data_IF_286478963420
#
_entry.id   IF_286478963420
#
_cell.length_a   1.000
_cell.length_b   1.000
_cell.length_c   1.000
_cell.angle_alpha   90.00
_cell.angle_beta   90.00
_cell.angle_gamma   90.00
#
_symmetry.space_group_name_H-M   'P 1'
#
loop_
_entity.id
_entity.type
_entity.pdbx_description
1 polymer ?
#
# COMPACT_ATOMS: atom_id res chain seq x y z
N UNK A 1 3.64 -45.29 6.91
CA UNK A 1 3.58 -44.16 7.82
C UNK A 1 4.89 -43.75 7.75
N UNK A 2 6.18 -44.60 8.06
CA UNK A 2 7.22 -43.67 7.80
C UNK A 2 7.52 -42.40 6.77
N UNK A 3 7.32 -43.35 5.33
CA UNK A 3 7.87 -42.55 4.19
C UNK A 3 6.71 -40.95 4.28
N UNK A 4 5.29 -40.90 4.73
CA UNK A 4 4.69 -39.83 4.90
C UNK A 4 5.19 -38.92 6.09
N UNK A 5 6.04 -39.28 7.04
CA UNK A 5 6.54 -38.47 8.02
C UNK A 5 7.96 -37.74 7.42
N UNK A 6 8.54 -38.69 6.67
CA UNK A 6 9.32 -38.05 5.28
C UNK A 6 8.70 -36.83 4.60
N UNK A 7 7.93 -37.20 3.63
CA UNK A 7 6.88 -36.34 3.28
C UNK A 7 6.82 -34.81 3.84
N UNK A 8 6.46 -35.01 5.53
CA UNK A 8 6.50 -33.94 5.90
C UNK A 8 7.11 -33.03 6.69
N UNK A 9 8.78 -33.36 6.95
CA UNK A 9 9.39 -33.05 7.11
C UNK A 9 10.40 -32.39 6.48
N UNK A 10 10.46 -33.45 5.07
CA UNK A 10 11.21 -32.98 3.47
C UNK A 10 10.60 -31.05 3.05
N UNK A 11 11.77 -30.68 3.52
CA UNK A 11 11.55 -28.76 2.90
C UNK A 11 12.07 -28.68 1.06
N UNK A 12 12.31 -29.69 0.92
CA UNK A 12 12.62 -30.00 -0.28
C UNK A 12 11.90 -29.18 -1.29
N UNK A 13 12.11 -28.71 -2.62
CA UNK A 13 10.93 -27.11 -3.14
C UNK A 13 10.24 -28.46 -4.58
N UNK A 14 10.09 -29.68 -4.47
CA UNK A 14 9.63 -30.31 -5.27
C UNK A 14 8.63 -30.71 -4.16
N UNK A 15 8.53 -30.98 -3.14
CA UNK A 15 7.62 -31.53 -1.85
C UNK A 15 7.34 -30.35 -1.88
N UNK A 16 7.39 -29.42 -1.50
CA UNK A 16 6.63 -27.90 -1.12
C UNK A 16 5.45 -27.55 -2.41
N UNK A 17 6.30 -27.66 -3.73
CA UNK A 17 5.85 -27.56 -5.19
C UNK A 17 4.51 -28.50 -5.05
N UNK A 18 4.54 -29.82 -4.38
CA UNK A 18 3.82 -30.54 -4.57
C UNK A 18 2.45 -30.50 -3.76
N UNK A 19 2.78 -30.11 -2.61
CA UNK A 19 1.58 -29.55 -1.21
C UNK A 19 1.02 -28.27 -1.72
N UNK A 20 1.41 -27.27 -2.68
CA UNK A 20 1.06 -26.27 -3.05
C UNK A 20 -0.12 -26.53 -4.03
N UNK A 21 0.70 -27.14 -4.65
CA UNK A 21 -0.95 -27.95 -6.15
C UNK A 21 -1.38 -28.50 -5.74
N UNK A 22 -1.56 -29.30 -4.51
CA UNK A 22 -2.53 -30.33 -3.72
C UNK A 22 -2.89 -29.32 -2.72
N UNK A 23 -2.85 -28.64 -2.28
CA UNK A 23 -3.71 -27.32 -1.40
C UNK A 23 -4.02 -26.34 -2.85
N UNK A 24 -3.90 -26.51 -3.75
CA UNK A 24 -4.73 -25.52 -4.78
C UNK A 24 -6.25 -26.10 -5.32
N UNK A 25 -5.81 -27.39 -5.65
CA UNK A 25 -6.60 -28.42 -6.09
C UNK A 25 -7.82 -28.48 -4.83
N UNK A 26 -7.68 -28.58 -3.77
CA UNK A 26 -8.55 -28.60 -2.91
C UNK A 26 -9.47 -27.31 -2.77
N UNK A 27 -9.03 -26.06 -2.90
CA UNK A 27 -9.57 -24.85 -2.97
C UNK A 27 -9.91 -24.59 -4.42
N UNK A 28 -9.98 -25.29 -4.91
CA UNK A 28 -10.90 -25.49 -6.35
C UNK A 28 -11.93 -26.28 -6.43
N UNK A 29 -11.92 -27.54 -5.47
CA UNK A 29 -13.03 -28.40 -5.57
C UNK A 29 -14.22 -28.17 -4.23
N UNK A 30 -13.39 -27.57 -3.42
CA UNK A 30 -13.80 -26.79 -1.97
C UNK A 30 -13.54 -25.46 -1.68
N UNK A 31 -14.48 -24.68 -2.93
CA UNK A 31 -13.96 -23.18 -2.52
C UNK A 31 -14.94 -23.22 -1.44
N UNK A 32 -14.23 -21.39 -0.33
CA UNK A 32 -14.96 -21.33 0.30
C UNK A 32 -16.10 -20.05 0.29
N UNK A 33 -17.01 -20.50 0.80
CA UNK A 33 -18.68 -19.47 0.11
C UNK A 33 -17.70 -18.34 0.74
N UNK A 34 -18.47 -17.52 -0.36
CA UNK A 34 -18.26 -15.97 0.02
C UNK A 34 -19.26 -15.45 0.34
N UNK A 35 -18.96 -15.22 2.48
CA UNK A 35 -19.51 -14.60 3.38
C UNK A 35 -19.80 -13.37 3.57
N UNK A 36 -19.80 -12.74 2.67
CA UNK A 36 -19.51 -11.00 2.82
C UNK A 36 -19.03 -10.28 1.65
N UNK A 37 -20.03 -9.28 1.60
CA UNK A 37 -19.82 -8.00 0.36
C UNK A 37 -18.95 -6.98 1.54
N UNK A 38 -18.24 -6.94 2.06
CA UNK A 38 -17.50 -5.99 3.06
C UNK A 38 -16.40 -5.25 1.89
N UNK A 39 -15.81 -5.94 1.18
CA UNK A 39 -15.37 -5.22 0.22
C UNK A 39 -15.09 -4.67 -1.11
N UNK A 40 -15.25 -3.39 -1.87
CA UNK A 40 -15.64 -3.27 -2.60
C UNK A 40 -14.26 -3.26 -3.65
N UNK A 41 -14.13 -3.51 -4.75
CA UNK A 41 -12.55 -3.00 -5.20
C UNK A 41 -12.85 -1.80 -6.41
N UNK A 42 -12.70 -0.96 -6.73
CA UNK A 42 -12.54 0.60 -7.60
C UNK A 42 -11.44 0.10 -8.29
N UNK A 43 -11.63 -0.18 -9.78
CA UNK A 43 -10.44 -0.33 -10.93
C UNK A 43 -10.54 0.76 -11.90
N UNK A 44 -9.75 1.62 -11.95
CA UNK A 44 -9.22 2.61 -12.90
C UNK A 44 -9.31 1.88 -14.10
N UNK A 45 -10.31 2.07 -15.09
CA UNK A 45 -10.11 1.45 -16.65
C UNK A 45 -10.11 2.06 -17.66
N UNK A 46 -9.78 1.96 -18.51
CA UNK A 46 -9.70 2.61 -20.05
C UNK A 46 -10.55 3.59 -20.52
N UNK A 47 -11.84 3.24 -20.25
CA UNK A 47 -13.09 3.75 -20.53
C UNK A 47 -12.76 5.25 -19.40
N UNK A 48 -12.31 5.23 -18.19
CA UNK A 48 -11.79 5.81 -17.04
C UNK A 48 -11.02 6.97 -17.57
N UNK A 49 -9.85 6.53 -18.16
CA UNK A 49 -8.91 6.78 -18.81
C UNK A 49 -8.69 8.22 -19.92
N UNK A 50 -9.84 7.50 -20.84
CA UNK A 50 -10.45 8.31 -21.89
C UNK A 50 -11.66 9.43 -21.19
N UNK A 51 -12.11 9.70 -20.16
CA UNK A 51 -12.97 10.52 -19.57
C UNK A 51 -11.92 11.29 -18.89
N UNK A 52 -11.15 10.92 -17.65
CA UNK A 52 -9.87 11.77 -17.49
C UNK A 52 -8.65 12.37 -17.38
N UNK A 53 -8.66 11.59 -18.53
CA UNK A 53 -7.38 11.40 -19.39
C UNK A 53 -6.25 10.62 -18.69
N UNK A 54 -4.89 10.84 -19.38
CA UNK A 54 -3.87 9.46 -18.54
C UNK A 54 -3.69 9.49 -17.52
N UNK A 55 -3.16 8.00 -16.62
CA UNK A 55 -2.77 8.07 -15.51
C UNK A 55 -1.40 8.24 -15.84
N UNK A 56 -0.73 8.99 -14.16
CA UNK A 56 -1.50 9.28 -13.06
C UNK A 56 -1.67 10.36 -13.10
N UNK A 57 -3.61 10.32 -12.41
CA UNK A 57 -4.34 11.65 -12.31
C UNK A 57 -3.68 12.57 -11.68
N UNK A 58 -3.34 13.82 -11.79
CA UNK A 58 -3.59 14.62 -10.45
C UNK A 58 -4.16 14.73 -9.49
N UNK A 59 -4.03 15.45 -8.46
CA UNK A 59 -4.27 14.39 -7.14
C UNK A 59 -5.38 15.33 -6.16
N UNK A 60 -6.09 16.77 -6.98
CA UNK A 60 -7.31 17.04 -6.97
C UNK A 60 -8.24 16.06 -7.61
N UNK A 61 -8.40 15.31 -8.43
CA UNK A 61 -8.89 14.43 -8.97
C UNK A 61 -9.25 13.12 -8.26
N UNK A 62 -7.96 12.49 -7.76
CA UNK A 62 -7.77 11.78 -6.62
C UNK A 62 -8.66 11.83 -5.01
N UNK A 63 -8.68 13.26 -4.87
CA UNK A 63 -9.51 13.94 -3.95
C UNK A 63 -10.91 14.38 -3.94
N UNK A 64 -11.52 14.45 -5.17
CA UNK A 64 -12.91 14.26 -5.37
C UNK A 64 -13.40 12.87 -5.92
N UNK A 65 -12.61 11.62 -6.18
CA UNK A 65 -12.34 10.19 -6.03
C UNK A 65 -12.88 9.78 -4.57
N UNK A 66 -12.00 10.49 -3.72
CA UNK A 66 -11.81 9.96 -2.56
C UNK A 66 -13.51 10.47 -1.72
N UNK A 67 -13.56 11.67 -2.03
CA UNK A 67 -14.51 12.34 -1.35
C UNK A 67 -15.78 11.73 -1.92
N UNK A 68 -16.30 10.92 -2.89
CA UNK A 68 -17.65 10.13 -3.67
C UNK A 68 -17.18 8.75 -3.15
N UNK A 69 -16.50 8.05 -2.99
CA UNK A 69 -16.14 6.88 -2.07
C UNK A 69 -16.59 7.10 -0.73
N UNK A 70 -16.28 8.27 0.49
CA UNK A 70 -17.06 8.08 1.34
C UNK A 70 -18.20 8.56 0.99
N UNK A 71 -18.46 9.59 0.22
CA UNK A 71 -20.29 9.81 0.34
C UNK A 71 -20.97 8.37 -0.29
N UNK A 72 -20.25 7.92 -0.63
CA UNK A 72 -21.03 6.34 -1.26
C UNK A 72 -21.12 5.20 -0.07
N UNK A 73 -20.11 5.74 1.56
CA UNK A 73 -20.79 4.94 2.76
C UNK A 73 -19.36 3.91 3.22
N UNK A 74 -18.16 4.26 2.11
CA UNK A 74 -17.04 3.30 2.64
C UNK A 74 -16.69 3.98 3.92
N UNK A 75 -16.45 3.12 4.84
CA UNK A 75 -15.94 2.89 5.95
C UNK A 75 -13.92 3.40 6.13
N UNK A 76 -13.60 2.65 5.59
CA UNK A 76 -12.20 2.98 5.04
C UNK A 76 -11.80 2.75 3.31
N UNK A 77 -10.90 3.22 3.14
CA UNK A 77 -10.49 3.58 1.53
C UNK A 77 -8.89 3.27 1.39
N UNK A 78 -8.93 2.08 0.93
CA UNK A 78 -7.49 1.46 0.74
C UNK A 78 -6.78 1.96 -0.66
N UNK A 79 -5.71 2.49 -0.76
CA UNK A 79 -5.12 3.08 -2.08
C UNK A 79 -3.97 1.64 -2.42
N UNK A 80 -4.24 1.09 -3.35
CA UNK A 80 -3.06 0.19 -3.75
C UNK A 80 -2.44 1.02 -4.92
N UNK A 81 -1.95 2.67 -4.63
CA UNK A 81 -1.15 3.44 -5.67
C UNK A 81 0.08 3.83 -4.67
N UNK A 82 1.38 3.72 -4.92
CA UNK A 82 2.42 4.28 -4.50
C UNK A 82 2.20 5.80 -4.51
N UNK A 83 2.20 6.30 -3.55
CA UNK A 83 2.18 8.20 -3.78
C UNK A 83 3.44 8.70 -3.33
N UNK A 84 4.61 8.13 -3.84
CA UNK A 84 5.63 8.19 -3.46
C UNK A 84 6.50 9.82 -3.70
N UNK A 85 6.29 10.50 -4.95
CA UNK A 85 6.47 11.49 -5.74
C UNK A 85 5.36 12.31 -5.13
N UNK A 86 5.76 13.59 -5.21
CA UNK A 86 5.02 15.00 -6.06
C UNK A 86 4.22 15.03 -6.69
N UNK A 87 2.98 15.53 -6.76
CA UNK A 87 2.02 15.67 -8.04
C UNK A 87 2.78 16.25 -9.17
N UNK A 88 3.10 15.59 -10.26
CA UNK A 88 3.33 16.70 -11.67
C UNK A 88 3.06 17.21 -12.10
N UNK A 89 1.82 17.18 -11.95
CA UNK A 89 0.35 18.28 -12.46
C UNK A 89 0.19 19.56 -11.29
N UNK A 90 0.70 19.36 -10.50
CA UNK A 90 0.38 20.43 -9.23
C UNK A 90 1.29 22.07 -10.23
N UNK A 91 0.77 22.66 -9.84
CA UNK A 91 1.45 23.89 -10.79
C UNK A 91 2.69 24.77 -9.42
N UNK A 92 2.38 24.06 -8.66
CA UNK A 92 3.87 24.74 -7.33
C UNK A 92 4.76 23.73 -8.16
N UNK A 93 4.60 22.48 -8.16
CA UNK A 93 5.78 21.73 -8.55
C UNK A 93 6.02 22.09 -10.16
N UNK A 94 5.40 22.23 -10.80
CA UNK A 94 5.33 22.30 -12.14
C UNK A 94 6.46 23.92 -12.19
N UNK A 95 6.36 25.05 -11.57
CA UNK A 95 7.37 25.90 -11.17
C UNK A 95 8.44 25.88 -10.42
N UNK A 96 9.11 24.76 -10.02
CA UNK A 96 9.96 24.22 -9.31
C UNK A 96 10.77 24.26 -10.74
N UNK A 97 10.49 23.26 -11.94
CA UNK A 97 11.45 23.18 -12.98
C UNK A 97 11.48 24.62 -14.14
N UNK A 98 10.72 25.40 -13.47
CA UNK A 98 10.96 27.03 -14.68
C UNK A 98 12.02 27.23 -14.56
N UNK A 99 12.64 27.98 -15.10
CA UNK A 99 13.60 29.31 -14.98
C UNK A 99 13.45 30.32 -14.42
N UNK A 100 13.67 30.86 -13.29
CA UNK A 100 12.73 32.11 -12.76
C UNK A 100 13.77 32.28 -11.44
N UNK A 101 13.52 33.52 -11.06
CA UNK A 101 14.25 33.78 -9.85
C UNK A 101 13.18 33.48 -8.64
N UNK A 102 14.04 33.06 -7.03
CA UNK A 102 13.22 32.63 -6.09
C UNK A 102 11.85 33.55 -5.53
N UNK A 103 12.22 35.27 -5.58
CA UNK A 103 11.57 35.86 -5.13
C UNK A 103 10.01 35.79 -6.16
N UNK A 104 10.45 35.83 -7.06
CA UNK A 104 9.10 35.30 -8.54
C UNK A 104 8.46 33.66 -8.12
N UNK A 105 9.42 33.13 -7.88
CA UNK A 105 8.80 31.92 -7.58
C UNK A 105 7.99 31.41 -6.07
N UNK A 106 8.22 32.45 -5.23
CA UNK A 106 7.72 32.45 -4.52
C UNK A 106 6.15 33.24 -4.10
N UNK A 107 6.30 34.77 -4.96
CA UNK A 107 4.67 34.80 -5.26
C UNK A 107 4.60 34.09 -5.88
N UNK A 108 4.49 33.24 -6.87
CA UNK A 108 3.49 32.82 -7.83
C UNK A 108 3.29 31.90 -7.53
N UNK A 109 3.73 31.07 -6.10
CA UNK A 109 3.67 29.79 -5.45
C UNK A 109 2.71 29.77 -4.60
N UNK A 110 2.24 31.22 -3.85
CA UNK A 110 0.98 31.43 -3.16
C UNK A 110 -0.13 31.49 -4.24
N UNK A 111 -0.15 31.98 -5.14
CA UNK A 111 -1.07 31.93 -6.17
C UNK A 111 -1.83 30.45 -6.60
N UNK A 112 -0.68 29.45 -6.91
CA UNK A 112 -1.23 28.17 -7.29
C UNK A 112 -1.36 27.07 -6.07
N UNK A 113 -2.49 26.36 -6.91
CA UNK A 113 -3.47 25.44 -6.08
C UNK A 113 -2.21 24.08 -5.81
N UNK A 114 -1.96 24.19 -4.80
CA UNK A 114 -0.94 22.55 -4.58
C UNK A 114 -1.61 21.60 -4.27
N UNK A 115 -1.61 20.86 -5.29
CA UNK A 115 -2.87 19.24 -5.50
C UNK A 115 -2.57 18.63 -4.59
N UNK A 116 -1.01 18.24 -3.83
CA UNK A 116 -0.63 17.64 -3.00
C UNK A 116 -1.39 17.94 -1.42
N UNK A 117 -1.49 19.03 -1.24
CA UNK A 117 -2.31 19.54 -0.20
C UNK A 117 -3.16 19.18 -0.48
N UNK A 118 -4.11 19.58 -1.36
CA UNK A 118 -5.79 19.44 -0.88
C UNK A 118 -5.78 18.40 -0.77
N UNK A 119 -5.35 17.19 -1.68
CA UNK A 119 -5.46 15.78 -1.40
C UNK A 119 -5.14 15.24 0.16
N UNK A 120 -4.26 15.75 0.68
CA UNK A 120 -3.80 15.35 2.04
C UNK A 120 -4.61 16.22 2.92
N UNK A 121 -5.68 17.19 2.95
CA UNK A 121 -6.53 18.08 3.35
C UNK A 121 -7.73 16.70 3.16
N UNK A 122 -8.53 16.56 2.43
CA UNK A 122 -9.34 15.44 2.10
C UNK A 122 -8.91 14.14 2.75
N UNK A 123 -8.07 13.25 2.60
CA UNK A 123 -7.38 12.30 3.23
C UNK A 123 -7.74 12.62 5.00
N UNK A 124 -7.11 13.62 5.69
CA UNK A 124 -7.30 14.31 6.72
C UNK A 124 -9.06 14.02 7.25
N UNK A 125 -9.58 15.12 6.54
CA UNK A 125 -11.18 15.07 6.90
C UNK A 125 -11.57 14.21 6.82
N UNK A 126 -11.62 12.98 6.17
CA UNK A 126 -12.48 11.65 5.63
C UNK A 126 -11.70 10.99 6.86
N UNK A 127 -10.50 11.14 7.62
CA UNK A 127 -10.30 9.91 8.26
C UNK A 127 -10.64 8.75 8.58
N UNK A 128 -10.50 7.96 7.07
CA UNK A 128 -10.54 6.86 6.32
C UNK A 128 -9.54 6.18 5.48
N UNK A 129 -8.30 6.87 5.28
CA UNK A 129 -7.48 6.78 4.09
C UNK A 129 -6.19 5.46 4.66
N UNK A 130 -6.32 4.70 3.85
CA UNK A 130 -4.97 3.54 4.11
C UNK A 130 -4.10 4.18 3.10
N UNK A 131 -2.89 4.48 2.97
CA UNK A 131 -1.76 4.51 1.85
C UNK A 131 -0.94 3.15 2.11
N UNK A 132 -0.38 2.87 0.97
CA UNK A 132 0.12 1.92 0.33
C UNK A 132 1.84 2.28 0.84
N UNK A 133 2.64 1.62 1.01
CA UNK A 133 3.85 1.44 1.29
C UNK A 133 4.93 0.38 0.64
N UNK A 134 5.86 0.28 -0.11
CA UNK A 134 6.52 -0.84 -0.37
C UNK A 134 7.89 -0.85 0.14
N UNK A 135 8.32 -2.13 0.02
CA UNK A 135 9.72 -2.22 0.69
C UNK A 135 10.68 -2.22 -0.58
N UNK A 136 12.15 -1.59 -0.53
CA UNK A 136 13.03 -2.00 -1.62
C UNK A 136 14.30 -2.56 -0.39
N UNK A 137 14.98 -3.30 -1.66
CA UNK A 137 16.14 -3.98 -1.46
C UNK A 137 17.66 -2.63 -1.09
N UNK A 138 17.29 -1.57 -1.18
CA UNK A 138 18.05 -0.06 -0.65
C UNK A 138 17.95 0.44 0.28
N UNK A 139 18.83 0.77 1.21
CA UNK A 139 18.56 1.26 2.73
C UNK A 139 18.20 2.86 2.49
N UNK A 140 16.67 3.19 2.77
CA UNK A 140 15.95 4.58 2.45
C UNK A 140 15.90 5.18 3.75
N UNK A 141 15.51 6.16 3.25
CA UNK A 141 14.78 7.20 4.84
C UNK A 141 14.03 6.65 5.99
N UNK A 142 14.38 6.20 6.67
CA UNK A 142 13.57 5.71 7.84
C UNK A 142 12.23 6.75 7.85
N UNK A 143 10.99 6.21 7.71
CA UNK A 143 9.87 6.88 8.66
C UNK A 143 9.05 6.70 9.68
N UNK A 144 8.34 7.64 10.01
CA UNK A 144 7.67 6.75 11.11
C UNK A 144 6.67 6.57 10.80
N UNK A 145 6.62 4.94 11.64
CA UNK A 145 5.59 3.77 11.68
C UNK A 145 4.32 5.24 12.03
N UNK A 146 3.02 5.28 11.93
CA UNK A 146 2.06 5.37 11.91
C UNK A 146 1.15 4.52 13.29
N UNK A 147 1.73 3.82 13.62
CA UNK A 147 0.90 2.55 14.24
C UNK A 147 2.19 2.14 15.14
N UNK A 148 1.75 1.87 16.58
CA UNK A 148 2.88 1.71 17.65
C UNK A 148 3.11 0.18 18.12
N UNK A 149 3.69 -0.75 17.74
CA UNK A 149 3.91 -1.65 17.99
C UNK A 149 4.67 -2.52 18.77
N UNK A 150 4.17 -2.71 20.29
CA UNK A 150 4.85 -3.64 21.40
C UNK A 150 5.50 -4.50 20.73
N UNK A 151 6.66 -5.22 20.98
CA UNK A 151 7.18 -6.62 20.63
C UNK A 151 7.61 -7.12 22.14
N UNK A 152 7.05 -7.86 22.28
CA UNK A 152 7.22 -9.25 23.43
C UNK A 152 8.21 -10.56 23.21
N UNK A 153 9.16 -10.21 23.34
CA UNK A 153 10.12 -11.68 23.03
C UNK A 153 10.92 -10.54 21.72
N UNK A 154 11.71 -11.64 20.97
CA UNK A 154 12.37 -11.55 19.64
C UNK A 154 11.23 -12.46 18.36
N UNK A 155 11.15 -11.49 17.50
CA UNK A 155 10.51 -12.01 16.87
C UNK A 155 10.66 -11.75 15.57
N UNK A 156 12.25 -11.29 15.51
CA UNK A 156 13.03 -11.21 14.34
C UNK A 156 13.06 -12.68 13.63
N UNK A 157 13.37 -13.75 13.84
CA UNK A 157 13.50 -14.91 13.26
C UNK A 157 12.24 -15.43 12.49
N UNK A 158 11.02 -14.57 12.49
CA UNK A 158 9.69 -14.87 12.06
C UNK A 158 9.16 -13.76 11.12
N UNK A 159 9.82 -12.80 11.08
CA UNK A 159 9.77 -11.88 10.24
C UNK A 159 10.59 -11.80 9.21
N UNK A 160 9.83 -11.34 8.12
CA UNK A 160 10.88 -11.14 6.15
C UNK A 160 11.36 -9.78 6.87
N UNK A 161 12.61 -9.28 6.20
CA UNK A 161 13.48 -8.17 6.97
C UNK A 161 14.01 -7.90 5.56
N UNK A 162 13.63 -6.63 5.42
CA UNK A 162 14.42 -5.98 3.69
C UNK A 162 14.92 -4.56 4.60
N UNK A 163 15.76 -3.84 3.69
CA UNK A 163 16.83 -2.52 3.87
C UNK A 163 16.31 -1.40 3.71
N UNK A 164 15.29 -1.38 3.10
CA UNK A 164 14.25 0.01 2.87
C UNK A 164 12.67 0.00 2.78
N UNK A 165 12.34 1.10 2.99
CA UNK A 165 10.80 1.65 2.58
C UNK A 165 10.74 2.43 1.27
N UNK A 166 9.85 2.77 0.67
CA UNK A 166 9.17 3.46 -0.45
C UNK A 166 7.81 4.30 0.08
N UNK A 167 7.83 4.97 0.92
CA UNK A 167 6.45 5.44 1.22
C UNK A 167 5.93 6.59 -0.02
N UNK A 168 4.54 7.09 0.32
CA UNK A 168 3.82 8.11 0.15
C UNK A 168 4.68 9.34 0.78
N UNK A 169 4.59 10.66 -0.11
CA UNK A 169 4.79 11.84 0.34
C UNK A 169 4.47 11.98 1.71
N UNK A 170 5.58 13.13 2.45
CA UNK A 170 5.48 13.39 3.91
C UNK A 170 4.27 14.09 4.10
N UNK A 171 3.55 14.82 3.05
CA UNK A 171 2.37 15.85 2.74
C UNK A 171 1.46 14.38 2.74
N UNK A 172 1.37 13.88 2.29
CA UNK A 172 -0.02 13.06 1.81
C UNK A 172 -0.26 11.42 3.48
N UNK A 173 1.33 11.39 4.24
CA UNK A 173 1.44 10.70 5.13
C UNK A 173 0.76 11.29 6.15
N UNK A 174 0.90 12.62 6.27
CA UNK A 174 0.53 13.56 7.29
C UNK A 174 -0.87 13.43 7.14
N UNK A 175 -1.86 13.23 5.90
CA UNK A 175 -3.07 13.36 5.58
C UNK A 175 -3.49 12.22 5.91
N UNK A 176 -2.50 10.61 5.77
CA UNK A 176 -3.36 9.56 5.87
C UNK A 176 -3.92 9.04 7.64
N UNK A 177 -4.74 8.28 7.71
CA UNK A 177 -5.28 7.75 8.74
C UNK A 177 -4.38 6.41 9.02
N UNK A 178 -3.91 5.83 8.55
CA UNK A 178 -2.98 4.63 8.43
C UNK A 178 -2.49 4.44 6.96
N UNK A 179 -0.95 3.70 7.04
CA UNK A 179 0.09 3.38 6.15
C UNK A 179 0.18 1.79 6.62
N UNK A 180 0.04 1.17 5.20
CA UNK A 180 0.40 -0.02 5.68
C UNK A 180 1.53 -0.65 4.35
N UNK A 181 2.52 -1.82 4.50
CA UNK A 181 3.03 -2.47 3.50
C UNK A 181 2.22 -3.26 2.40
N UNK A 182 2.70 -3.10 1.47
CA UNK A 182 2.01 -4.17 0.72
C UNK A 182 3.08 -4.53 -0.15
N UNK A 183 3.16 -6.17 0.53
CA UNK A 183 4.68 -6.91 -0.37
C UNK A 183 3.93 -8.31 -0.11
N UNK A 184 4.35 -8.59 -1.20
CA UNK A 184 4.04 -10.48 -1.50
C UNK A 184 5.22 -10.86 -1.75
N UNK A 185 5.28 -12.27 -0.97
CA UNK A 185 6.21 -13.20 -1.14
C UNK A 185 5.73 -14.01 -2.02
N UNK A 186 6.19 -14.30 -2.92
CA UNK A 186 5.93 -15.38 -3.76
C UNK A 186 6.61 -16.83 -3.50
N UNK A 187 5.64 -17.80 -3.49
CA UNK A 187 6.15 -19.23 -3.46
C UNK A 187 7.19 -19.52 -4.59
N UNK A 188 8.11 -20.57 -4.68
CA UNK A 188 8.65 -20.88 -5.87
C UNK A 188 7.88 -21.24 -7.38
N UNK A 189 6.39 -21.53 -7.05
CA UNK A 189 5.81 -21.33 -8.30
C UNK A 189 5.32 -20.12 -8.90
N UNK A 190 5.98 -18.74 -8.21
CA UNK A 190 4.92 -17.67 -8.54
C UNK A 190 3.71 -17.57 -8.43
N UNK A 191 3.38 -18.61 -7.35
CA UNK A 191 2.31 -17.96 -6.79
C UNK A 191 1.86 -17.79 -5.37
N UNK A 192 0.66 -16.53 -5.42
CA UNK A 192 0.90 -15.74 -3.78
C UNK A 192 -0.25 -16.64 -3.23
N UNK A 193 -0.03 -17.11 -2.14
CA UNK A 193 -0.88 -17.76 -1.05
C UNK A 193 -1.13 -17.35 0.57
N UNK A 194 0.10 -16.67 0.48
CA UNK A 194 0.32 -15.70 1.72
C UNK A 194 1.17 -14.88 1.59
N UNK A 195 0.10 -13.54 2.93
CA UNK A 195 0.70 -12.22 2.74
C UNK A 195 1.18 -11.93 4.46
N UNK A 196 2.66 -11.66 4.71
CA UNK A 196 3.21 -11.44 5.63
C UNK A 196 1.99 -10.19 6.77
N UNK A 197 1.78 -10.73 7.91
CA UNK A 197 0.81 -9.77 8.85
C UNK A 197 2.00 -8.10 9.11
N UNK A 198 3.31 -8.83 9.43
CA UNK A 198 4.21 -7.47 9.92
C UNK A 198 5.27 -8.14 9.20
N UNK A 199 6.20 -7.16 9.12
CA UNK A 199 7.64 -6.93 8.18
C UNK A 199 8.27 -6.18 8.93
N UNK A 200 9.59 -6.66 8.75
CA UNK A 200 10.81 -5.48 9.51
C UNK A 200 11.55 -4.88 8.38
N UNK A 201 11.41 -3.88 8.91
CA UNK A 201 12.80 -2.89 7.74
C UNK A 201 13.36 -1.84 8.95
N UNK A 202 14.67 -2.23 8.09
CA UNK A 202 16.09 -1.53 9.56
C UNK A 202 15.74 -1.60 10.92
N UNK A 203 15.01 -3.43 11.16
CA UNK A 203 14.66 -3.16 12.72
C UNK A 203 13.26 -2.97 13.06
N UNK A 204 12.62 -1.94 12.39
CA UNK A 204 11.65 -1.74 12.71
C UNK A 204 10.56 -2.23 12.33
N UNK A 205 9.52 -2.86 12.87
CA UNK A 205 8.05 -3.92 12.78
C UNK A 205 7.08 -2.77 11.93
N UNK A 206 6.79 -2.93 10.98
CA UNK A 206 5.56 -2.43 10.01
C UNK A 206 3.97 -3.38 10.15
N UNK A 207 2.87 -2.81 10.08
CA UNK A 207 2.04 -3.79 9.95
C UNK A 207 1.62 -3.68 8.31
N UNK A 208 1.37 -5.02 7.66
CA UNK A 208 0.68 -4.72 6.47
C UNK A 208 -0.58 -3.50 5.72
N UNK A 209 -0.86 -3.75 5.04
CA UNK A 209 -2.26 -3.02 4.50
C UNK A 209 -3.16 -3.76 5.23
N UNK A 210 -3.45 -5.22 5.08
CA UNK A 210 -4.38 -5.82 5.84
C UNK A 210 -4.49 -5.76 7.37
N UNK A 211 -3.12 -5.92 8.06
CA UNK A 211 -3.40 -5.66 9.65
C UNK A 211 -3.56 -4.06 10.04
N UNK A 212 -3.41 -3.18 9.02
CA UNK A 212 -3.73 -1.69 9.05
C UNK A 212 -5.06 -1.85 9.36
N UNK A 213 -5.60 -2.35 8.20
CA UNK A 213 -7.14 -1.86 8.11
C UNK A 213 -7.78 -2.95 9.44
N UNK A 214 -7.60 -3.88 9.35
CA UNK A 214 -8.07 -4.52 11.05
C UNK A 214 -8.13 -3.47 11.93
N UNK A 215 -6.92 -3.06 12.23
CA UNK A 215 -7.00 -2.07 13.25
C UNK A 215 -7.34 -0.85 13.20
N UNK A 216 -8.25 -0.38 11.99
CA UNK A 216 -8.79 0.73 11.78
C UNK A 216 -10.19 1.01 12.05
N UNK A 217 -10.91 -0.76 11.83
CA UNK A 217 -11.98 -1.08 12.15
C UNK A 217 -12.48 -1.34 13.43
#
# INVERSE_FOLDING_TARGET
AVLLLGVRVDNNDYVKTLKYKTWDYFQIIHPRDVISDSVTVVNITEKDLKAYGQWPWPRHIMAMLHARIGDAGAILVNYNILFAEPDRMSGVEYLKSMPMTNELREQLGKTLLDTDAVFSTVLRESNRAVLMMSVKNERGVELPSTTQIIEKGDAKPWLYEYEGIVSPTQKLSAGATGMGVNVTSPEPDAVVRKMPMLIRINGKIYPSMILENVRLL
#
